data_IF_613556948896
#
_entry.id   IF_613556948896
#
_cell.length_a   1.000
_cell.length_b   1.000
_cell.length_c   1.000
_cell.angle_alpha   90.00
_cell.angle_beta   90.00
_cell.angle_gamma   90.00
#
_symmetry.space_group_name_H-M   'P 1'
#
loop_
_entity.id
_entity.type
_entity.pdbx_description
1 polymer ?
#
# COMPACT_ATOMS: atom_id res chain seq x y z
N UNK A 1 17.41 29.04 -12.08
CA UNK A 1 17.98 27.89 -11.92
C UNK A 1 17.27 26.66 -11.03
N UNK A 2 16.30 26.92 -9.83
CA UNK A 2 15.37 26.24 -9.37
C UNK A 2 14.67 25.28 -10.44
N UNK A 3 14.03 26.14 -11.14
CA UNK A 3 12.90 25.40 -12.27
C UNK A 3 13.65 24.38 -12.85
N UNK A 4 15.49 24.37 -13.43
CA UNK A 4 15.94 24.12 -14.14
C UNK A 4 16.68 22.89 -13.73
N UNK A 5 16.44 22.74 -12.37
CA UNK A 5 17.13 22.23 -11.50
C UNK A 5 15.89 21.14 -11.05
N UNK A 6 15.07 21.48 -10.99
CA UNK A 6 13.90 20.49 -10.54
C UNK A 6 13.11 19.60 -11.93
N UNK A 7 13.13 19.98 -13.12
CA UNK A 7 13.01 19.65 -15.04
C UNK A 7 14.17 18.53 -14.79
N UNK A 8 15.39 18.94 -14.62
CA UNK A 8 16.38 17.88 -14.81
C UNK A 8 16.16 16.96 -13.49
N UNK A 9 15.52 16.83 -12.17
CA UNK A 9 15.30 16.04 -11.49
C UNK A 9 14.25 15.17 -11.91
N UNK A 10 13.30 15.67 -12.49
CA UNK A 10 12.30 14.85 -13.10
C UNK A 10 12.67 14.03 -14.65
N UNK A 11 13.17 14.90 -15.34
CA UNK A 11 13.54 14.15 -16.52
C UNK A 11 14.28 12.69 -15.62
N UNK A 12 15.93 12.73 -14.77
CA UNK A 12 16.64 11.83 -13.98
C UNK A 12 15.87 11.05 -13.69
N UNK A 13 15.08 10.91 -13.08
CA UNK A 13 13.76 10.06 -12.07
C UNK A 13 12.93 9.20 -13.37
N UNK A 14 12.45 9.95 -14.69
CA UNK A 14 11.70 9.41 -15.23
C UNK A 14 12.26 8.44 -16.27
N UNK A 15 13.95 8.69 -16.72
CA UNK A 15 14.88 8.16 -17.56
C UNK A 15 15.33 7.13 -16.72
N UNK A 16 15.55 7.21 -15.57
CA UNK A 16 15.72 5.64 -14.26
C UNK A 16 15.06 4.75 -14.71
N UNK A 17 13.49 5.04 -14.41
CA UNK A 17 12.15 4.32 -14.38
C UNK A 17 11.95 3.86 -15.61
N UNK A 18 12.39 4.40 -17.20
CA UNK A 18 12.29 3.36 -18.00
C UNK A 18 13.36 2.75 -18.96
N UNK A 19 14.85 3.17 -17.99
CA UNK A 19 15.88 2.09 -17.81
C UNK A 19 15.27 0.86 -16.74
N UNK A 20 15.33 1.43 -15.81
CA UNK A 20 14.71 -0.20 -14.86
C UNK A 20 13.72 -1.12 -15.75
N UNK A 21 12.51 -0.77 -16.40
CA UNK A 21 11.41 -1.17 -17.34
C UNK A 21 12.77 -2.42 -18.30
N UNK A 22 13.00 -1.60 -19.10
CA UNK A 22 14.03 -1.89 -20.47
C UNK A 22 14.97 -3.28 -20.03
N UNK A 23 15.51 -2.72 -18.59
CA UNK A 23 16.94 -4.19 -17.81
C UNK A 23 15.82 -4.80 -17.57
N UNK A 24 14.33 -4.62 -16.82
CA UNK A 24 13.93 -5.94 -16.61
C UNK A 24 13.26 -6.80 -17.33
N UNK A 25 12.84 -6.44 -18.52
CA UNK A 25 12.41 -7.11 -19.77
C UNK A 25 13.67 -7.83 -20.56
N UNK A 26 14.66 -7.49 -19.82
CA UNK A 26 15.86 -8.42 -20.73
C UNK A 26 16.55 -9.44 -19.65
N UNK A 27 15.81 -9.55 -18.31
CA UNK A 27 16.20 -10.43 -17.17
C UNK A 27 15.79 -11.54 -17.16
N UNK A 28 16.02 -13.30 -17.53
CA UNK A 28 15.58 -14.44 -17.12
C UNK A 28 15.36 -14.45 -15.54
N UNK A 29 16.39 -14.12 -14.92
CA UNK A 29 16.26 -14.50 -13.76
C UNK A 29 15.13 -13.32 -12.74
N UNK A 30 14.16 -14.25 -12.15
CA UNK A 30 13.24 -13.59 -11.74
C UNK A 30 13.55 -13.24 -9.93
N UNK A 31 14.53 -13.43 -9.83
CA UNK A 31 15.12 -12.50 -8.46
C UNK A 31 15.60 -11.09 -8.56
N UNK A 32 16.19 -11.52 -10.03
CA UNK A 32 16.37 -9.85 -10.50
C UNK A 32 15.35 -9.38 -10.77
N UNK A 33 14.28 -9.47 -11.83
CA UNK A 33 13.59 -8.66 -11.84
C UNK A 33 12.63 -8.51 -10.54
N UNK A 34 12.61 -9.24 -9.49
CA UNK A 34 11.55 -8.65 -8.20
C UNK A 34 12.70 -7.64 -7.87
N UNK A 35 14.12 -7.64 -7.62
CA UNK A 35 14.93 -6.51 -7.22
C UNK A 35 14.70 -5.28 -7.94
N UNK A 36 14.37 -5.18 -9.29
CA UNK A 36 14.39 -3.76 -10.19
C UNK A 36 13.04 -3.24 -10.05
N UNK A 37 11.81 -4.47 -9.94
CA UNK A 37 10.56 -3.79 -9.72
C UNK A 37 10.12 -3.11 -7.51
N UNK A 38 11.31 -3.84 -7.31
CA UNK A 38 10.91 -2.77 -5.70
C UNK A 38 12.16 -1.63 -5.85
N UNK A 39 13.23 -1.81 -6.86
CA UNK A 39 14.01 -0.30 -7.12
C UNK A 39 12.93 0.51 -7.83
N UNK A 40 11.99 0.47 -8.76
CA UNK A 40 11.06 0.81 -9.65
C UNK A 40 10.00 1.54 -8.60
N UNK A 41 9.61 0.91 -7.98
CA UNK A 41 8.49 2.09 -6.86
C UNK A 41 9.18 2.49 -5.81
N UNK A 42 10.38 1.98 -5.65
CA UNK A 42 11.17 3.06 -4.32
C UNK A 42 11.49 4.36 -5.35
N UNK A 43 11.96 4.44 -6.76
CA UNK A 43 12.22 5.52 -7.38
C UNK A 43 10.88 6.41 -7.92
N UNK A 44 9.68 5.47 -8.10
CA UNK A 44 8.40 6.14 -8.11
C UNK A 44 8.25 6.42 -6.95
N UNK A 45 8.59 6.59 -5.46
CA UNK A 45 7.73 6.90 -4.08
C UNK A 45 8.76 8.28 -4.45
N UNK A 46 9.93 8.47 -5.14
CA UNK A 46 10.77 9.50 -5.11
C UNK A 46 10.64 10.81 -6.03
N UNK A 47 9.95 10.11 -6.89
CA UNK A 47 8.96 11.00 -7.80
C UNK A 47 7.84 11.50 -7.42
N UNK A 48 6.88 10.63 -6.47
CA UNK A 48 6.28 11.34 -6.05
C UNK A 48 6.44 12.52 -5.17
N UNK A 49 7.39 12.05 -4.55
CA UNK A 49 7.95 13.11 -3.33
C UNK A 49 8.22 14.85 -3.84
N UNK A 50 8.79 14.43 -5.42
CA UNK A 50 9.13 15.55 -6.16
C UNK A 50 8.46 16.27 -6.27
N UNK A 51 7.35 15.72 -6.73
CA UNK A 51 5.71 16.41 -7.18
C UNK A 51 4.83 16.58 -5.84
N UNK A 52 5.52 16.80 -4.72
CA UNK A 52 5.02 17.24 -3.44
C UNK A 52 3.76 16.40 -3.09
N UNK A 53 3.48 14.76 -3.57
CA UNK A 53 2.52 13.90 -3.42
C UNK A 53 3.41 13.15 -2.20
N UNK A 54 3.27 13.60 -0.87
CA UNK A 54 4.13 12.90 0.22
C UNK A 54 3.36 11.86 0.60
N UNK A 55 2.35 12.04 0.73
CA UNK A 55 1.20 10.86 1.38
C UNK A 55 1.03 9.90 0.00
N UNK A 56 1.09 10.28 -1.16
CA UNK A 56 1.43 8.99 -2.37
C UNK A 56 2.79 8.10 -2.40
N UNK A 57 3.79 8.83 -2.11
CA UNK A 57 5.10 8.63 -2.19
C UNK A 57 4.95 7.78 -1.43
N UNK A 58 5.07 7.73 0.08
CA UNK A 58 5.01 7.72 1.47
C UNK A 58 4.12 5.62 1.25
N UNK A 59 3.15 5.51 0.63
CA UNK A 59 2.22 4.45 0.38
C UNK A 59 3.07 3.65 -0.82
N UNK A 60 3.83 4.50 -1.91
CA UNK A 60 4.48 3.76 -2.75
C UNK A 60 5.76 2.91 -1.99
N UNK A 61 6.62 3.67 -1.24
CA UNK A 61 7.38 3.32 -0.89
C UNK A 61 7.33 1.70 0.60
N UNK A 62 6.05 2.19 1.25
CA UNK A 62 5.19 1.34 2.01
C UNK A 62 5.12 -0.65 1.01
N UNK A 63 4.27 -0.05 0.37
CA UNK A 63 3.33 -1.09 -0.20
C UNK A 63 3.77 -1.35 -1.34
N UNK A 64 4.65 -0.66 -2.44
CA UNK A 64 5.38 -0.76 -3.93
C UNK A 64 6.82 -1.51 -4.04
N UNK A 65 7.53 -0.87 -2.71
CA UNK A 65 9.19 -0.71 -2.34
C UNK A 65 9.04 -1.72 -1.52
N UNK A 66 8.58 -2.02 -0.45
CA UNK A 66 8.53 -2.67 0.84
C UNK A 66 7.75 -3.98 0.28
N UNK A 67 6.41 -3.90 0.65
CA UNK A 67 5.27 -5.17 0.82
C UNK A 67 5.63 -5.82 -0.71
N UNK A 68 5.64 -5.46 -1.25
CA UNK A 68 5.35 -6.08 -2.61
C UNK A 68 6.21 -6.86 -2.79
N UNK A 69 7.33 -6.45 -3.29
CA UNK A 69 9.00 -7.44 -3.20
C UNK A 69 9.03 -7.94 -2.19
N UNK A 70 8.81 -8.38 -0.70
CA UNK A 70 8.74 -9.51 -0.06
C UNK A 70 7.50 -10.27 -0.40
N UNK A 71 6.47 -10.64 -1.13
CA UNK A 71 5.12 -10.85 -1.41
C UNK A 71 5.76 -11.60 -2.48
N UNK A 72 6.60 -10.82 -3.49
CA UNK A 72 7.11 -11.82 -4.86
C UNK A 72 8.21 -12.03 -4.26
N UNK A 73 9.50 -12.18 -3.12
CA UNK A 73 10.37 -12.84 -3.58
C UNK A 73 9.50 -14.04 -2.69
N UNK A 74 8.54 -14.25 -1.45
CA UNK A 74 8.07 -15.37 -1.18
C UNK A 74 7.07 -16.20 -2.09
N UNK A 75 6.68 -15.64 -3.19
CA UNK A 75 6.37 -16.48 -4.31
C UNK A 75 7.60 -17.21 -5.29
N UNK A 76 8.52 -16.44 -5.19
CA UNK A 76 9.57 -16.92 -5.97
C UNK A 76 9.98 -18.31 -5.38
N UNK A 77 10.19 -18.39 -3.88
CA UNK A 77 10.27 -19.44 -3.15
C UNK A 77 9.44 -20.81 -3.65
N UNK A 78 8.42 -20.80 -4.36
CA UNK A 78 7.35 -21.44 -4.55
C UNK A 78 7.22 -22.00 -6.04
N UNK A 79 8.34 -21.10 -6.86
CA UNK A 79 8.23 -20.99 -8.54
C UNK A 79 9.88 -21.44 -8.68
N UNK A 80 10.28 -21.44 -10.11
CA UNK A 80 11.58 -21.56 -10.51
C UNK A 80 12.10 -20.37 -10.20
N UNK A 81 13.50 -20.41 -10.48
CA UNK A 81 14.16 -18.77 -9.90
C UNK A 81 14.44 -17.84 -11.79
N UNK A 82 14.57 -18.88 -12.46
CA UNK A 82 14.27 -18.69 -14.14
C UNK A 82 13.54 -18.91 -14.56
N UNK A 83 13.14 -17.59 -15.69
CA UNK A 83 12.33 -18.38 -17.14
C UNK A 83 12.54 -19.31 -17.17
N UNK A 84 11.62 -20.13 -17.91
CA UNK A 84 11.78 -21.42 -18.68
C UNK A 84 10.61 -20.75 -20.39
N UNK A 85 12.00 -20.39 -21.02
CA UNK A 85 11.10 -19.93 -22.26
C UNK A 85 12.04 -20.00 -23.53
N UNK A 86 11.99 -20.39 -23.73
CA UNK A 86 11.71 -20.84 -25.73
C UNK A 86 11.15 -19.47 -26.16
N UNK A 87 11.89 -18.22 -25.76
CA UNK A 87 11.13 -16.75 -26.80
C UNK A 87 10.70 -16.91 -28.00
N UNK A 88 8.76 -17.05 -27.77
CA UNK A 88 8.22 -16.75 -29.34
C UNK A 88 7.95 -15.55 -29.15
N UNK A 89 8.74 -14.32 -30.37
CA UNK A 89 8.36 -13.38 -30.33
C UNK A 89 7.19 -13.24 -30.97
N UNK A 90 5.86 -12.59 -30.21
CA UNK A 90 4.82 -12.70 -31.20
C UNK A 90 4.44 -11.13 -31.26
N UNK A 91 4.39 -11.17 -32.27
CA UNK A 91 4.31 -10.23 -33.11
C UNK A 91 2.75 -9.64 -33.09
N UNK A 92 1.66 -10.07 -32.72
CA UNK A 92 0.31 -9.83 -32.47
C UNK A 92 0.83 -9.03 -30.85
N UNK A 93 1.26 -9.70 -30.28
CA UNK A 93 1.24 -8.98 -28.62
C UNK A 93 2.26 -7.88 -28.63
N UNK A 94 2.97 -7.43 -29.40
CA UNK A 94 3.71 -5.83 -29.36
C UNK A 94 3.06 -5.18 -30.25
N UNK A 95 2.16 -5.72 -31.62
CA UNK A 95 1.24 -5.03 -32.03
C UNK A 95 0.42 -4.06 -30.80
N UNK A 96 -0.24 -5.17 -30.40
CA UNK A 96 -1.20 -4.67 -28.76
C UNK A 96 -0.17 -3.90 -27.99
N UNK A 97 0.75 -4.61 -27.58
CA UNK A 97 1.46 -2.85 -26.62
C UNK A 97 2.17 -1.96 -27.29
N UNK A 98 2.00 -1.80 -28.78
CA UNK A 98 2.33 -0.55 -29.06
C UNK A 98 0.75 -0.09 -28.86
N UNK A 99 -0.32 -0.46 -29.51
CA UNK A 99 -1.83 0.04 -29.68
C UNK A 99 -1.84 0.67 -28.41
N UNK A 100 -1.70 -0.22 -27.30
CA UNK A 100 -2.16 0.55 -26.06
C UNK A 100 -1.46 1.44 -25.80
N UNK A 101 -0.32 1.12 -25.76
CA UNK A 101 0.66 2.23 -25.46
C UNK A 101 0.51 4.04 -26.69
N UNK A 102 0.01 3.90 -27.56
CA UNK A 102 -0.22 5.16 -28.57
C UNK A 102 -1.71 5.65 -28.03
N UNK A 103 -2.49 4.56 -27.69
CA UNK A 103 -3.41 4.84 -27.07
C UNK A 103 -3.45 6.03 -26.00
N UNK A 104 -3.09 5.11 -24.96
CA UNK A 104 -2.37 6.30 -23.54
C UNK A 104 -1.79 7.40 -23.98
N UNK A 105 -0.78 7.64 -25.22
CA UNK A 105 -0.30 8.75 -25.37
C UNK A 105 -1.27 10.07 -25.74
N UNK A 106 -1.87 8.81 -26.98
CA UNK A 106 -3.33 10.14 -27.11
C UNK A 106 -3.99 10.50 -26.51
N UNK A 107 -4.39 9.76 -25.69
CA UNK A 107 -5.11 10.71 -24.50
C UNK A 107 -4.04 11.45 -23.29
N UNK A 108 -3.53 11.53 -23.22
CA UNK A 108 -2.22 12.58 -22.44
C UNK A 108 -2.64 13.63 -23.40
N UNK A 109 -2.74 13.84 -24.37
CA UNK A 109 -2.88 14.89 -25.12
C UNK A 109 -4.08 15.91 -24.93
N UNK A 110 -5.35 15.25 -24.25
CA UNK A 110 -5.86 15.90 -24.00
C UNK A 110 -5.90 16.60 -22.16
N UNK A 111 -4.78 16.25 -21.60
CA UNK A 111 -4.35 17.04 -20.32
C UNK A 111 -4.32 18.62 -20.38
N UNK A 112 -4.70 19.08 -19.42
CA UNK A 112 -3.97 20.36 -19.17
C UNK A 112 -2.66 20.46 -18.63
N UNK A 113 -1.73 21.26 -19.54
CA UNK A 113 -0.10 21.67 -19.15
C UNK A 113 -0.20 21.46 -17.86
N UNK A 114 0.79 20.38 -17.23
CA UNK A 114 1.42 20.95 -15.70
C UNK A 114 1.19 21.98 -14.99
N UNK A 115 0.81 22.40 -14.06
CA UNK A 115 0.82 23.70 -13.37
C UNK A 115 -0.55 24.95 -14.05
N UNK A 116 -1.22 24.62 -15.06
CA UNK A 116 -1.77 25.64 -15.67
C UNK A 116 -2.67 25.48 -14.68
N UNK A 117 -2.76 27.33 -14.34
CA UNK A 117 -3.92 27.77 -13.64
C UNK A 117 -4.98 27.98 -13.61
N UNK A 118 -5.47 27.75 -15.01
CA UNK A 118 -6.41 27.18 -15.52
C UNK A 118 -7.00 25.65 -15.94
N UNK A 119 -6.36 24.58 -15.34
CA UNK A 119 -6.80 23.54 -15.24
C UNK A 119 -8.12 23.28 -14.25
N UNK A 120 -9.17 22.61 -14.82
CA UNK A 120 -10.13 22.62 -13.93
C UNK A 120 -10.04 22.18 -12.44
N UNK A 121 -8.90 21.42 -12.18
CA UNK A 121 -8.88 20.49 -10.58
C UNK A 121 -8.36 22.02 -10.08
N UNK A 122 -7.32 22.93 -10.44
CA UNK A 122 -7.20 24.50 -9.57
C UNK A 122 -8.51 25.45 -9.84
N UNK A 123 -9.78 25.63 -10.81
CA UNK A 123 -10.50 26.41 -10.35
C UNK A 123 -11.74 25.94 -9.16
N UNK A 124 -11.77 24.37 -9.19
CA UNK A 124 -13.35 24.49 -8.56
C UNK A 124 -12.73 23.50 -7.54
N UNK A 125 -12.10 22.16 -7.96
CA UNK A 125 -12.30 21.08 -6.87
C UNK A 125 -11.02 21.23 -5.76
N UNK A 126 -10.28 21.75 -6.47
CA UNK A 126 -8.57 22.17 -5.31
C UNK A 126 -8.82 22.86 -4.17
N UNK A 127 -9.28 24.16 -4.63
CA UNK A 127 -9.23 25.20 -3.48
C UNK A 127 -10.52 25.09 -2.68
N UNK A 128 -11.88 24.48 -3.32
CA UNK A 128 -12.90 24.17 -2.31
C UNK A 128 -12.61 23.28 -1.36
N UNK A 129 -11.64 21.74 -1.89
CA UNK A 129 -11.58 20.96 -0.30
C UNK A 129 -10.37 21.64 0.59
N UNK A 130 -9.84 22.69 0.08
CA UNK A 130 -8.79 23.28 0.89
C UNK A 130 -9.57 24.10 1.95
N UNK A 131 -10.24 25.12 1.05
CA UNK A 131 -10.61 25.65 2.45
C UNK A 131 -12.28 25.00 3.00
N UNK A 132 -13.14 23.98 2.72
CA UNK A 132 -13.32 23.38 3.23
C UNK A 132 -13.03 22.31 4.20
N UNK A 133 -11.94 22.08 4.15
CA UNK A 133 -11.13 21.07 5.29
C UNK A 133 -11.11 22.13 6.68
N UNK A 134 -10.48 23.12 6.09
CA UNK A 134 -10.12 23.74 7.24
C UNK A 134 -11.58 24.53 7.71
N UNK A 135 -12.73 24.72 7.34
CA UNK A 135 -13.84 24.89 7.69
C UNK A 135 -14.52 23.81 8.61
N UNK A 136 -14.67 23.04 7.92
CA UNK A 136 -15.29 21.99 8.40
C UNK A 136 -14.93 20.55 9.07
N UNK A 137 -13.54 20.44 8.49
CA UNK A 137 -12.91 18.90 8.85
C UNK A 137 -12.09 20.09 10.58
N UNK A 138 -11.07 20.57 10.10
CA UNK A 138 -10.01 21.17 10.70
C UNK A 138 -8.91 20.48 11.29
N UNK A 139 -8.81 19.43 10.37
CA UNK A 139 -7.11 19.11 10.40
C UNK A 139 -6.45 19.73 9.23
N UNK A 140 -4.97 19.45 9.64
CA UNK A 140 -3.98 20.17 8.17
C UNK A 140 -3.87 19.63 7.03
N UNK A 141 -3.53 17.65 7.12
CA UNK A 141 -3.56 17.18 6.06
C UNK A 141 -4.62 17.14 5.38
N UNK A 142 -5.08 17.87 4.19
CA UNK A 142 -6.07 17.86 3.10
C UNK A 142 -6.39 16.37 2.35
N UNK A 143 -5.05 16.06 2.14
CA UNK A 143 -5.06 14.35 1.15
C UNK A 143 -5.92 13.49 2.60
N UNK A 144 -5.94 13.00 4.10
CA UNK A 144 -6.98 12.63 4.62
C UNK A 144 -8.07 13.13 4.95
N UNK A 145 -7.97 14.43 4.41
CA UNK A 145 -9.72 14.86 4.94
C UNK A 145 -10.41 14.63 3.52
N UNK A 146 -9.52 14.52 1.89
CA UNK A 146 -10.65 14.34 0.53
C UNK A 146 -10.30 12.63 1.15
N UNK A 147 -9.93 11.99 1.52
CA UNK A 147 -9.86 10.81 1.14
C UNK A 147 -10.65 9.84 2.54
N UNK A 148 -10.35 9.49 3.67
CA UNK A 148 -11.58 9.77 4.72
C UNK A 148 -12.87 9.88 5.23
N UNK A 149 -12.71 11.64 4.62
CA UNK A 149 -14.11 12.62 4.62
C UNK A 149 -14.62 12.53 2.72
N UNK A 150 -14.75 13.67 2.89
CA UNK A 150 -14.78 13.96 1.29
C UNK A 150 -15.25 13.00 0.20
N UNK A 151 -14.69 12.24 0.17
CA UNK A 151 -14.10 10.96 -0.47
C UNK A 151 -14.33 9.67 -0.07
N UNK A 152 -15.08 9.71 0.97
CA UNK A 152 -15.02 8.12 2.31
C UNK A 152 -15.45 6.61 1.61
N UNK A 153 -16.56 7.21 0.33
CA UNK A 153 -16.60 6.29 -0.48
C UNK A 153 -15.85 5.40 -0.82
N UNK A 154 -15.07 6.42 -1.70
CA UNK A 154 -13.48 5.22 -2.51
C UNK A 154 -12.74 4.74 -1.63
N UNK A 155 -12.06 5.24 -0.37
CA UNK A 155 -11.13 4.64 0.53
C UNK A 155 -12.28 3.20 1.55
N UNK A 156 -13.54 3.12 1.93
CA UNK A 156 -14.53 2.25 2.31
C UNK A 156 -14.29 1.28 0.64
N UNK A 157 -14.17 1.38 -0.18
CA UNK A 157 -14.41 0.61 -1.54
C UNK A 157 -13.17 -0.21 -1.46
N UNK A 158 -11.92 0.81 -1.49
CA UNK A 158 -10.58 0.43 -1.68
C UNK A 158 -10.35 -1.24 -0.13
N UNK A 159 -11.08 -0.45 1.39
CA UNK A 159 -11.10 -1.38 1.99
C UNK A 159 -11.42 -2.60 2.02
N UNK A 160 -12.52 -2.69 1.27
CA UNK A 160 -13.66 -3.53 1.00
C UNK A 160 -12.94 -4.73 -0.28
N UNK A 161 -12.37 -3.81 -1.32
CA UNK A 161 -11.26 -4.40 -2.05
C UNK A 161 -10.01 -5.30 -1.26
N UNK A 162 -9.38 -4.86 -0.93
CA UNK A 162 -8.17 -5.69 -0.14
C UNK A 162 -8.71 -6.59 0.64
N UNK A 163 -9.91 -6.66 1.54
CA UNK A 163 -10.38 -7.62 2.56
C UNK A 163 -10.65 -8.76 1.49
N UNK A 164 -11.26 -8.60 0.40
CA UNK A 164 -11.95 -9.34 -0.81
C UNK A 164 -11.02 -9.62 -1.16
N UNK A 165 -9.79 -8.97 -1.63
CA UNK A 165 -8.42 -9.49 -2.32
C UNK A 165 -7.57 -10.43 -1.04
N UNK A 166 -7.66 -10.45 0.34
CA UNK A 166 -7.39 -11.39 1.35
C UNK A 166 -8.04 -12.69 1.40
N UNK A 167 -9.41 -12.65 0.91
CA UNK A 167 -10.54 -13.85 1.20
C UNK A 167 -10.52 -14.34 0.04
N UNK A 168 -9.78 -13.89 -1.44
CA UNK A 168 -9.69 -14.59 -2.48
C UNK A 168 -8.27 -15.83 -2.23
N UNK A 169 -7.23 -15.21 -2.20
CA UNK A 169 -6.28 -15.57 -1.17
C UNK A 169 -6.69 -16.92 -0.65
N UNK A 170 -7.10 -16.45 0.84
CA UNK A 170 -7.32 -17.94 1.61
C UNK A 170 -8.44 -18.69 1.01
N UNK A 171 -9.05 -18.45 0.32
CA UNK A 171 -9.95 -19.39 -0.63
C UNK A 171 -9.02 -20.24 -1.50
N UNK A 172 -8.19 -19.85 -2.14
CA UNK A 172 -7.19 -19.95 -3.53
C UNK A 172 -6.09 -20.99 -2.66
N UNK A 173 -5.62 -20.53 -2.47
CA UNK A 173 -4.43 -20.85 -1.09
C UNK A 173 -4.60 -21.26 0.07
N UNK A 174 -5.82 -21.09 1.14
CA UNK A 174 -5.50 -22.03 1.93
C UNK A 174 -4.82 -21.39 3.26
N UNK A 175 -4.85 -21.51 4.88
CA UNK A 175 -3.78 -21.17 5.70
C UNK A 175 -2.98 -22.15 5.35
N UNK A 176 -1.90 -22.40 4.76
CA UNK A 176 -0.77 -23.37 4.63
C UNK A 176 -0.01 -23.69 6.51
N UNK A 177 -0.35 -25.06 6.30
CA UNK A 177 0.32 -25.61 7.65
C UNK A 177 2.25 -25.35 7.71
N UNK A 178 2.57 -24.56 8.69
CA UNK A 178 4.03 -25.08 9.40
C UNK A 178 4.28 -25.97 9.67
N UNK A 179 4.82 -27.02 9.03
CA UNK A 179 6.07 -28.08 9.65
C UNK A 179 6.95 -27.24 10.56
N UNK A 180 7.02 -28.07 11.89
CA UNK A 180 8.22 -28.43 12.66
C UNK A 180 9.69 -28.19 11.63
N UNK A 181 9.52 -26.45 11.61
CA UNK A 181 11.13 -26.16 10.95
C UNK A 181 12.09 -26.42 11.80
N UNK A 182 13.38 -27.12 11.16
CA UNK A 182 14.82 -27.01 12.12
C UNK A 182 14.39 -25.20 12.51
N UNK A 183 15.06 -25.18 13.82
CA UNK A 183 14.87 -23.60 14.40
C UNK A 183 16.00 -22.90 13.29
N UNK A 184 15.79 -21.66 13.06
CA UNK A 184 16.79 -20.90 11.29
C UNK A 184 17.88 -20.96 12.53
N UNK A 185 19.15 -21.12 11.53
CA UNK A 185 20.43 -21.28 11.59
C UNK A 185 20.51 -19.99 12.21
N UNK A 186 21.28 -19.59 13.96
CA UNK A 186 21.23 -17.99 14.40
C UNK A 186 22.41 -17.65 14.32
N UNK A 187 21.88 -16.75 13.17
CA UNK A 187 22.93 -15.72 12.70
C UNK A 187 22.71 -14.53 13.32
N UNK A 188 23.16 -14.43 14.86
CA UNK A 188 23.87 -13.26 16.19
C UNK A 188 23.30 -12.17 15.24
N UNK A 189 24.57 -11.74 14.42
CA UNK A 189 23.92 -10.37 14.05
C UNK A 189 22.78 -9.70 13.67
N UNK A 190 22.05 -10.50 12.66
CA UNK A 190 20.73 -10.70 11.93
C UNK A 190 19.90 -10.07 13.33
N UNK A 191 19.93 -11.25 14.21
CA UNK A 191 19.07 -11.26 15.54
C UNK A 191 19.45 -9.38 16.34
N UNK A 192 20.63 -9.57 16.77
CA UNK A 192 20.74 -8.19 17.33
C UNK A 192 20.27 -7.02 16.85
N UNK A 193 20.37 -6.85 14.85
CA UNK A 193 20.12 -5.89 14.91
C UNK A 193 18.56 -5.92 14.26
N UNK A 194 17.73 -7.02 13.90
CA UNK A 194 16.42 -6.57 13.60
C UNK A 194 15.77 -6.76 14.78
N UNK A 195 15.93 -7.09 16.02
CA UNK A 195 15.27 -6.97 17.06
C UNK A 195 14.52 -5.34 17.15
N UNK A 196 15.52 -4.38 17.73
CA UNK A 196 15.06 -3.08 17.97
C UNK A 196 14.66 -2.49 16.42
N UNK A 197 15.31 -2.46 15.60
CA UNK A 197 14.35 -1.97 14.61
C UNK A 197 12.66 -2.87 14.17
N UNK A 198 12.42 -3.93 14.17
CA UNK A 198 11.24 -3.84 14.46
C UNK A 198 10.31 -3.72 15.32
N UNK A 199 10.85 -3.11 16.93
CA UNK A 199 10.16 -2.50 18.17
C UNK A 199 9.84 -1.21 16.51
N UNK A 200 11.06 -0.19 16.51
CA UNK A 200 10.93 0.68 15.81
C UNK A 200 10.13 0.99 14.68
N UNK A 201 10.05 -0.23 14.21
CA UNK A 201 8.68 -0.06 12.92
C UNK A 201 7.11 -0.13 13.46
N UNK A 202 6.91 -0.78 14.46
CA UNK A 202 5.99 -1.18 15.15
C UNK A 202 5.29 0.63 15.60
N UNK A 203 6.14 1.14 16.20
CA UNK A 203 6.30 2.14 17.02
C UNK A 203 6.05 3.35 15.67
N UNK A 204 6.85 3.61 14.47
CA UNK A 204 6.41 3.82 13.63
C UNK A 204 5.07 3.68 12.68
N UNK A 205 4.72 2.59 12.69
CA UNK A 205 3.45 2.42 12.17
C UNK A 205 2.41 2.89 13.43
N UNK A 206 2.69 2.92 14.58
CA UNK A 206 1.60 3.88 15.06
C UNK A 206 1.50 4.97 15.17
N UNK A 207 2.96 5.83 15.07
CA UNK A 207 2.94 7.20 15.21
C UNK A 207 2.34 7.46 13.53
N UNK A 208 2.09 6.92 12.59
CA UNK A 208 1.61 7.16 11.13
C UNK A 208 0.51 6.94 11.63
N UNK A 209 -0.28 5.90 12.09
CA UNK A 209 -1.31 5.71 12.14
C UNK A 209 -2.50 6.79 13.19
N UNK A 210 -1.84 7.14 13.91
CA UNK A 210 -2.49 8.27 14.89
C UNK A 210 -1.73 9.64 14.46
N UNK A 211 -1.32 10.14 13.45
CA UNK A 211 -0.61 11.49 12.90
C UNK A 211 -1.28 11.68 11.72
N UNK A 212 -1.77 10.82 11.05
CA UNK A 212 -2.51 10.83 9.50
C UNK A 212 -3.10 11.94 9.58
N UNK A 213 -3.73 12.78 10.28
CA UNK A 213 -4.38 13.77 10.58
C UNK A 213 -3.72 15.27 10.60
N UNK A 214 -2.08 15.12 10.94
CA UNK A 214 -1.05 16.30 11.25
C UNK A 214 -0.11 15.86 9.90
N UNK A 215 0.41 15.14 9.22
CA UNK A 215 1.41 14.32 8.97
C UNK A 215 0.37 13.74 7.60
N UNK A 216 1.97 13.39 6.88
CA UNK A 216 1.52 12.29 5.68
C UNK A 216 1.48 10.42 6.00
N UNK A 217 1.00 10.15 5.43
CA UNK A 217 0.50 8.80 6.07
C UNK A 217 -0.82 9.01 6.29
N UNK A 218 -1.56 7.62 7.37
CA UNK A 218 -3.05 7.61 7.34
C UNK A 218 -3.15 5.69 7.92
N UNK A 219 -4.31 5.17 7.78
CA UNK A 219 -4.57 4.15 8.25
C UNK A 219 -4.12 2.83 6.97
N UNK A 220 -3.89 3.36 5.73
CA UNK A 220 -3.69 2.25 5.58
C UNK A 220 -2.21 2.27 4.96
N UNK A 221 -1.18 3.26 4.88
CA UNK A 221 0.30 3.04 5.27
C UNK A 221 0.97 2.23 6.51
N UNK A 222 -0.23 2.68 7.59
CA UNK A 222 0.43 2.44 8.88
C UNK A 222 -0.23 0.86 9.18
N UNK A 223 -0.97 0.38 8.36
CA UNK A 223 -1.04 -1.17 8.62
C UNK A 223 -0.16 -1.62 7.63
N UNK A 224 0.20 -1.36 6.61
CA UNK A 224 1.06 -1.85 5.98
C UNK A 224 2.60 -1.82 6.26
N UNK A 225 3.21 -0.90 7.29
CA UNK A 225 4.27 -0.49 8.15
C UNK A 225 4.18 -2.03 9.09
N UNK A 226 3.29 -1.68 9.85
CA UNK A 226 3.11 -2.58 10.76
C UNK A 226 3.09 -4.22 10.48
N UNK A 227 2.59 -4.50 9.28
CA UNK A 227 2.65 -5.83 8.66
C UNK A 227 4.05 -6.06 8.43
N UNK A 228 4.74 -5.44 7.56
CA UNK A 228 5.87 -5.57 7.46
C UNK A 228 6.73 -5.35 8.60
N UNK A 229 6.53 -5.13 10.19
CA UNK A 229 7.20 -5.39 10.90
C UNK A 229 7.50 -6.96 11.37
N UNK A 230 5.88 -7.65 11.32
CA UNK A 230 5.29 -8.79 11.15
C UNK A 230 6.24 -9.63 10.28
N UNK A 231 6.52 -9.57 9.15
CA UNK A 231 7.21 -9.93 8.39
C UNK A 231 8.14 -10.17 8.12
N UNK A 232 9.04 -9.06 9.07
CA UNK A 232 10.17 -8.67 9.33
C UNK A 232 10.78 -10.22 10.32
N UNK A 233 10.16 -9.90 11.42
CA UNK A 233 10.07 -10.57 12.25
C UNK A 233 10.06 -12.27 11.97
N UNK A 234 8.92 -12.72 11.29
CA UNK A 234 9.17 -14.27 10.58
C UNK A 234 9.83 -14.40 9.88
N UNK A 235 10.49 -13.46 8.46
CA UNK A 235 11.81 -14.46 8.12
C UNK A 235 12.74 -14.39 8.47
N UNK A 236 13.42 -13.23 10.07
CA UNK A 236 14.81 -13.57 10.54
C UNK A 236 14.74 -14.86 11.86
N UNK A 237 13.23 -14.56 12.86
CA UNK A 237 12.80 -15.41 13.65
C UNK A 237 12.31 -16.93 13.53
N UNK A 238 11.48 -16.61 11.96
CA UNK A 238 10.85 -17.77 11.94
C UNK A 238 9.66 -17.94 11.79
N UNK A 239 8.78 -18.39 10.87
CA UNK A 239 7.06 -18.08 10.93
C UNK A 239 6.41 -18.97 11.91
N UNK A 240 7.23 -20.02 12.43
CA UNK A 240 6.42 -20.74 14.37
C UNK A 240 6.36 -19.75 14.87
N UNK A 241 7.55 -18.84 15.15
CA UNK A 241 7.32 -17.49 16.17
C UNK A 241 6.32 -16.74 15.67
N UNK A 242 6.57 -16.44 14.99
CA UNK A 242 5.25 -15.14 14.41
C UNK A 242 4.22 -15.65 14.45
N UNK A 243 3.78 -16.79 13.91
CA UNK A 243 2.45 -17.44 14.43
C UNK A 243 1.60 -17.57 15.95
N UNK A 244 3.21 -17.89 16.41
CA UNK A 244 2.54 -17.83 17.64
C UNK A 244 2.14 -16.38 18.45
N UNK A 245 2.53 -15.16 17.38
CA UNK A 245 2.63 -13.39 18.25
C UNK A 245 1.23 -13.29 17.88
N UNK A 246 1.04 -13.69 16.75
CA UNK A 246 -0.07 -13.62 15.63
C UNK A 246 -0.59 -14.60 14.74
N UNK A 247 -1.56 -15.53 15.79
CA UNK A 247 -2.30 -16.36 15.15
C UNK A 247 -2.94 -16.33 13.72
N UNK A 248 -2.70 -16.77 12.66
CA UNK A 248 -3.32 -16.83 11.14
C UNK A 248 -4.98 -17.28 11.18
N UNK A 249 -5.22 -17.90 12.31
CA UNK A 249 -6.88 -18.14 12.77
C UNK A 249 -7.76 -16.10 12.54
N UNK A 250 -6.73 -15.61 13.66
CA UNK A 250 -7.62 -14.62 13.61
C UNK A 250 -7.40 -13.48 12.63
N UNK A 251 -6.70 -13.52 11.74
CA UNK A 251 -6.32 -12.14 10.95
C UNK A 251 -7.22 -12.17 9.58
N UNK A 252 -8.54 -13.32 9.83
CA UNK A 252 -9.83 -13.24 8.49
C UNK A 252 -10.45 -12.09 9.89
N UNK A 253 -10.74 -12.33 10.99
CA UNK A 253 -11.61 -11.29 11.51
C UNK A 253 -11.28 -10.08 12.39
N UNK A 254 -9.69 -10.04 11.98
CA UNK A 254 -8.81 -8.56 12.49
C UNK A 254 -9.78 -8.12 11.13
N UNK A 255 -9.44 -8.71 10.11
CA UNK A 255 -9.71 -8.09 8.77
C UNK A 255 -11.08 -7.66 8.46
N UNK A 256 -12.13 -8.38 8.63
CA UNK A 256 -13.31 -8.42 8.39
C UNK A 256 -13.58 -6.93 9.84
N UNK A 257 -13.10 -7.17 10.81
CA UNK A 257 -13.21 -6.28 11.90
C UNK A 257 -13.55 -4.90 11.57
N UNK A 258 -12.02 -5.18 10.24
CA UNK A 258 -11.28 -3.32 9.90
C UNK A 258 -12.30 -2.69 9.20
N UNK A 259 -13.27 -3.21 8.23
CA UNK A 259 -14.11 -3.46 7.37
C UNK A 259 -15.65 -2.82 8.35
N UNK A 260 -15.79 -3.39 9.33
CA UNK A 260 -16.56 -3.29 9.69
C UNK A 260 -16.84 -1.81 10.77
N UNK A 261 -15.15 -1.73 11.54
CA UNK A 261 -15.48 -0.70 12.02
C UNK A 261 -15.35 0.60 10.95
N UNK A 262 -15.29 0.84 10.03
CA UNK A 262 -15.49 1.57 8.84
C UNK A 262 -17.07 1.72 8.23
N UNK A 263 -17.43 1.00 7.70
CA UNK A 263 -19.10 0.73 8.08
C UNK A 263 -20.51 1.77 8.99
N UNK A 264 -19.52 0.65 9.96
CA UNK A 264 -20.26 1.10 10.93
C UNK A 264 -20.72 2.40 11.41
N UNK A 265 -19.48 3.16 11.23
CA UNK A 265 -18.99 4.18 11.58
C UNK A 265 -20.05 5.43 10.80
N UNK A 266 -20.36 4.57 9.49
CA UNK A 266 -20.77 5.42 8.20
C UNK A 266 -22.55 5.25 9.15
N UNK A 267 -22.80 3.88 9.24
CA UNK A 267 -24.05 3.34 9.70
C UNK A 267 -24.45 4.27 11.17
N UNK A 268 -23.94 4.87 11.54
CA UNK A 268 -23.96 5.37 13.15
C UNK A 268 -24.36 7.02 12.73
N UNK A 269 -23.51 7.22 11.62
CA UNK A 269 -23.88 8.56 10.78
C UNK A 269 -25.43 8.66 10.04
N UNK A 270 -25.63 7.91 9.65
CA UNK A 270 -27.01 7.48 9.13
C UNK A 270 -27.86 7.68 9.89
N UNK A 271 -27.91 6.80 10.48
CA UNK A 271 -29.14 6.16 12.17
C UNK A 271 -29.00 7.93 12.96
N UNK A 272 -28.04 9.11 12.48
CA UNK A 272 -28.23 9.88 13.45
C UNK A 272 -29.13 11.39 12.40
N UNK A 273 -29.49 10.95 11.39
CA UNK A 273 -30.45 11.71 10.23
C UNK A 273 -29.09 12.52 9.69
N UNK A 274 -28.03 12.16 9.29
CA UNK A 274 -26.54 12.67 8.40
C UNK A 274 -26.89 11.54 7.21
N UNK A 275 -25.75 12.10 6.07
CA UNK A 275 -25.60 11.36 5.51
C UNK A 275 -24.83 9.98 5.71
N UNK A 276 -24.27 9.17 5.16
CA UNK A 276 -23.71 7.66 5.15
C UNK A 276 -21.77 8.48 5.32
N UNK A 277 -20.99 8.42 6.23
CA UNK A 277 -19.90 8.98 6.19
C UNK A 277 -19.78 10.08 6.50
N UNK A 278 -20.73 11.19 6.67
CA UNK A 278 -21.10 12.06 7.26
C UNK A 278 -21.18 12.28 9.29
N UNK A 279 -19.21 12.51 9.12
CA UNK A 279 -19.65 11.90 10.86
C UNK A 279 -19.70 13.42 11.64
N UNK A 280 -19.93 14.46 11.28
CA UNK A 280 -20.50 15.78 11.87
C UNK A 280 -22.01 14.83 13.14
N UNK A 281 -22.25 14.11 12.74
CA UNK A 281 -22.85 13.35 13.93
C UNK A 281 -22.40 12.80 15.38
N UNK A 282 -21.14 12.66 15.22
CA UNK A 282 -20.47 11.45 16.18
C UNK A 282 -20.14 12.87 17.30
N UNK A 283 -20.28 14.01 17.88
CA UNK A 283 -20.18 14.77 18.98
C UNK A 283 -21.11 15.94 18.32
N UNK A 284 -21.20 16.71 19.66
CA UNK A 284 -21.83 17.48 19.65
C UNK A 284 -21.32 18.76 18.96
N UNK A 285 -20.12 19.01 18.86
CA UNK A 285 -19.26 19.85 17.65
C UNK A 285 -19.59 19.13 16.85
N UNK A 286 -19.66 19.42 15.22
CA UNK A 286 -19.19 19.14 14.11
C UNK A 286 -18.15 18.33 13.98
N UNK A 287 -17.01 19.83 14.00
CA UNK A 287 -15.84 19.68 13.57
C UNK A 287 -15.14 18.43 14.58
N UNK A 288 -15.59 18.39 15.55
CA UNK A 288 -14.70 17.27 16.49
C UNK A 288 -15.32 15.42 15.89
N UNK A 289 -16.71 15.59 15.75
CA UNK A 289 -17.14 14.92 14.92
C UNK A 289 -16.44 14.33 13.82
N UNK A 290 -16.27 15.40 13.16
CA UNK A 290 -15.54 14.68 12.17
C UNK A 290 -13.78 13.92 12.24
N UNK A 291 -13.36 14.72 12.94
CA UNK A 291 -12.20 14.24 13.46
C UNK A 291 -11.96 13.32 14.20
N UNK A 292 -12.81 12.87 14.97
CA UNK A 292 -13.23 11.48 15.63
C UNK A 292 -13.42 10.41 14.71
N UNK A 293 -14.57 10.96 13.83
CA UNK A 293 -14.60 10.07 12.65
C UNK A 293 -13.67 9.28 11.96
N UNK A 294 -12.79 10.78 11.37
CA UNK A 294 -11.55 10.13 10.00
C UNK A 294 -10.95 9.34 10.97
N UNK A 295 -10.42 9.30 12.39
CA UNK A 295 -9.64 8.84 13.36
C UNK A 295 -10.04 7.18 13.66
N UNK A 296 -11.51 6.99 13.59
CA UNK A 296 -11.93 5.75 13.89
C UNK A 296 -12.15 4.93 12.62
N UNK A 297 -12.25 5.67 11.41
CA UNK A 297 -12.37 5.15 10.15
C UNK A 297 -10.56 4.57 9.83
N UNK A 298 -9.89 5.17 9.82
CA UNK A 298 -8.50 5.22 10.08
C UNK A 298 -8.27 4.23 10.66
N UNK A 299 -8.26 3.68 11.87
CA UNK A 299 -7.78 2.70 12.60
C UNK A 299 -8.66 1.24 12.24
N UNK A 300 -10.13 1.40 11.42
CA UNK A 300 -10.33 0.30 10.62
C UNK A 300 -9.39 0.16 9.36
N UNK A 301 -9.35 0.97 8.44
CA UNK A 301 -8.63 0.92 7.75
C UNK A 301 -7.19 0.07 7.81
N UNK A 302 -5.89 0.77 8.66
CA UNK A 302 -5.04 -0.32 9.64
C UNK A 302 -5.54 -1.12 9.91
N UNK A 303 -6.68 -1.99 10.78
CA UNK A 303 -6.81 -2.94 10.76
C UNK A 303 -6.82 -3.78 9.89
N UNK A 304 -7.93 -3.36 9.07
CA UNK A 304 -8.11 -4.49 8.09
C UNK A 304 -6.98 -4.32 6.59
N UNK A 305 -6.00 -3.95 6.52
CA UNK A 305 -5.26 -3.80 5.74
C UNK A 305 -3.73 -4.41 6.34
N UNK A 306 -3.52 -4.32 7.33
CA UNK A 306 -2.57 -5.14 8.33
C UNK A 306 -2.74 -6.29 8.14
N UNK A 307 -4.15 -6.66 8.87
CA UNK A 307 -4.42 -8.13 8.82
C UNK A 307 -4.45 -8.82 7.34
N UNK A 308 -4.96 -8.14 6.41
CA UNK A 308 -5.02 -9.22 5.07
C UNK A 308 -3.51 -9.08 4.55
N UNK A 309 -2.66 -7.94 4.71
CA UNK A 309 -1.23 -8.16 4.12
C UNK A 309 -0.62 -8.99 4.80
N UNK A 310 -0.69 -9.65 6.25
CA UNK A 310 -0.17 -10.57 6.97
C UNK A 310 -0.56 -11.72 6.45
N UNK A 311 -2.26 -12.38 6.66
CA UNK A 311 -2.59 -13.21 5.52
C UNK A 311 -2.11 -13.42 4.48
N UNK A 312 -1.93 -12.62 3.63
CA UNK A 312 -1.49 -12.84 2.08
C UNK A 312 0.12 -13.83 2.24
N UNK A 313 0.38 -12.61 2.93
CA UNK A 313 2.19 -13.48 3.59
C UNK A 313 2.33 -14.47 3.99
N UNK A 314 0.76 -15.20 5.37
CA UNK A 314 1.04 -16.35 5.84
C UNK A 314 0.29 -17.37 4.72
N UNK A 315 -0.49 -16.96 3.98
CA UNK A 315 -0.49 -17.76 2.97
C UNK A 315 0.40 -18.49 1.80
N UNK A 316 1.53 -17.82 1.48
CA UNK A 316 2.42 -18.08 0.95
C UNK A 316 3.79 -18.67 1.93
N UNK A 317 3.78 -17.99 2.93
CA UNK A 317 4.83 -18.56 3.51
C UNK A 317 5.25 -19.94 3.74
N UNK A 318 4.18 -20.15 4.81
CA UNK A 318 3.47 -21.33 4.97
C UNK A 318 3.32 -23.11 4.24
N UNK A 319 3.28 -22.84 2.85
CA UNK A 319 3.62 -23.62 1.80
C UNK A 319 5.20 -24.34 1.65
N UNK A 320 5.84 -25.50 1.22
CA UNK A 320 6.67 -25.81 0.86
C UNK A 320 6.43 -26.60 -1.01
N UNK A 321 7.25 -26.45 -1.91
CA UNK A 321 7.14 -27.16 -3.01
C UNK A 321 7.95 -28.61 -2.56
N UNK A 322 7.18 -29.32 -2.68
CA UNK A 322 7.60 -30.87 -2.79
C UNK A 322 8.50 -30.65 -4.10
N UNK A 323 10.05 -31.19 -3.90
CA UNK A 323 10.62 -30.96 -5.29
C UNK A 323 10.86 -32.76 -5.35
N UNK A 324 9.71 -33.06 -5.17
CA UNK A 324 9.89 -34.91 -5.71
C UNK A 324 8.67 -35.11 -7.02
N UNK A 325 7.91 -33.90 -7.91
CA UNK A 325 7.17 -34.40 -8.60
C UNK A 325 7.58 -33.35 -9.84
#
# INVERSE_FOLDING_TARGET
>A
MIESLQLLIDISLLAFLVMIVFASIKMTDLFVVTMFFGIFSFVSALLFLDLDAVDVAFTEAAVGAGFTTVLMLSALRLTQPYENSKHRHSLLALFIVILTGAALFYGVADFPAMGDPNAPVHLYVAPEYIQLTQQKIDIPNVVTAVLASFRGYDTFGETVVIFSAGVAVLLLLGMGQVKHEQEPEKNLVLWVVVKPMIALILIFGLYVQFHGDFGAGGGFQAGVIFASGFILYSLVFGEMYARRVIPAAILPRLSALGVLIYGVTGLISLLSNKAFLDYSALSSNPVSGQHIGILVVEAGVGLAVFSTILLIYYSFSGREVNHNE
#
